data_IF_005844453412
#
_entry.id   IF_005844453412
#
_cell.length_a   1.000
_cell.length_b   1.000
_cell.length_c   1.000
_cell.angle_alpha   90.00
_cell.angle_beta   90.00
_cell.angle_gamma   90.00
#
_symmetry.space_group_name_H-M   'P 1'
#
loop_
_entity.id
_entity.type
_entity.pdbx_description
1 polymer ?
#
# COMPACT_ATOMS: atom_id res chain seq x y z
N UNK A 1 58.22 44.18 7.14
CA UNK A 1 57.52 42.79 7.39
C UNK A 1 56.02 43.27 7.85
N UNK A 2 55.12 43.37 7.10
CA UNK A 2 54.12 44.13 6.99
C UNK A 2 53.16 43.07 6.13
N UNK A 3 53.88 42.83 5.02
CA UNK A 3 53.08 42.26 3.67
C UNK A 3 52.15 40.80 3.32
N UNK A 4 52.13 40.04 4.78
CA UNK A 4 51.60 39.08 5.03
C UNK A 4 49.96 39.04 6.15
N UNK A 5 49.46 39.69 6.82
CA UNK A 5 48.57 39.81 7.89
C UNK A 5 47.29 40.56 6.74
N UNK A 6 47.84 42.02 6.06
CA UNK A 6 46.68 42.61 5.33
C UNK A 6 45.88 41.27 4.20
N UNK A 7 46.79 40.74 3.22
CA UNK A 7 46.43 39.66 2.73
C UNK A 7 45.74 38.56 3.06
N UNK A 8 45.97 37.80 4.46
CA UNK A 8 45.37 37.07 4.89
C UNK A 8 44.23 37.13 5.46
N UNK A 9 43.98 38.88 5.99
CA UNK A 9 42.41 39.52 6.74
C UNK A 9 41.60 39.11 5.88
N UNK A 10 42.20 40.00 4.23
CA UNK A 10 41.50 40.18 2.76
C UNK A 10 40.90 38.58 2.37
N UNK A 11 41.77 37.75 2.72
CA UNK A 11 41.08 36.34 2.24
C UNK A 11 40.75 35.18 3.02
N UNK A 12 40.54 35.55 4.52
CA UNK A 12 39.71 35.29 5.68
C UNK A 12 38.50 35.99 5.19
N UNK A 13 38.74 37.27 5.26
CA UNK A 13 37.00 37.82 4.95
C UNK A 13 36.31 37.22 3.83
N UNK A 14 37.12 37.10 2.33
CA UNK A 14 36.35 36.84 1.33
C UNK A 14 35.81 35.56 1.57
N UNK A 15 36.45 34.31 2.04
CA UNK A 15 35.93 33.00 2.44
C UNK A 15 34.83 33.06 3.51
N UNK A 16 35.00 33.83 4.94
CA UNK A 16 33.78 34.43 5.49
C UNK A 16 32.28 34.71 4.99
N UNK A 17 32.48 35.41 3.95
CA UNK A 17 30.87 35.88 3.29
C UNK A 17 31.09 34.86 2.24
N UNK A 18 32.33 34.07 1.67
CA UNK A 18 31.23 32.70 0.52
C UNK A 18 30.83 31.46 1.16
N UNK A 19 31.04 31.64 3.14
CA UNK A 19 30.47 30.50 3.40
C UNK A 19 28.76 30.65 3.60
N UNK A 20 28.79 32.29 4.37
CA UNK A 20 27.46 33.04 4.55
C UNK A 20 26.68 32.85 3.45
N UNK A 21 26.95 33.13 2.46
CA UNK A 21 26.35 32.92 0.74
C UNK A 21 26.11 31.67 0.69
N UNK A 22 27.00 30.50 0.99
CA UNK A 22 26.26 29.06 0.46
C UNK A 22 25.12 28.68 1.69
N UNK A 23 25.57 28.90 3.21
CA UNK A 23 24.48 28.43 3.61
C UNK A 23 23.42 29.23 3.49
N UNK A 24 23.28 30.45 3.06
CA UNK A 24 21.89 31.35 2.60
C UNK A 24 21.25 30.64 1.56
N UNK A 25 22.20 30.07 0.37
CA UNK A 25 21.14 29.13 -0.53
C UNK A 25 20.83 28.19 0.00
N UNK A 26 21.47 27.37 0.45
CA UNK A 26 21.75 26.09 0.92
C UNK A 26 19.64 25.87 1.69
N UNK A 27 19.63 27.38 2.60
CA UNK A 27 18.31 27.82 3.92
C UNK A 27 17.37 27.82 2.88
N UNK A 28 17.52 28.63 1.47
CA UNK A 28 16.68 29.33 0.69
C UNK A 28 15.98 27.64 -0.24
N UNK A 29 16.96 27.27 -0.28
CA UNK A 29 16.85 25.36 -0.96
C UNK A 29 15.94 24.53 -0.19
N UNK A 30 16.13 24.63 1.08
CA UNK A 30 15.72 23.70 2.04
C UNK A 30 14.20 24.38 2.47
N UNK A 31 14.03 26.08 2.10
CA UNK A 31 12.54 26.24 2.60
C UNK A 31 12.05 26.15 1.25
N UNK A 32 12.60 26.06 0.05
CA UNK A 32 11.64 25.64 -1.61
C UNK A 32 11.36 24.50 -1.52
N UNK A 33 12.86 23.87 -1.08
CA UNK A 33 12.08 22.16 -1.21
C UNK A 33 11.06 21.92 -0.30
N UNK A 34 11.01 22.28 1.15
CA UNK A 34 9.92 22.34 1.97
C UNK A 34 8.38 22.97 1.49
N UNK A 35 8.25 24.26 0.99
CA UNK A 35 7.18 24.70 0.24
C UNK A 35 6.88 23.77 -0.87
N UNK A 36 8.32 23.49 -1.50
CA UNK A 36 7.47 22.49 -3.15
C UNK A 36 7.00 21.10 -1.90
N UNK A 37 7.66 20.78 -1.12
CA UNK A 37 6.55 19.26 -0.51
C UNK A 37 5.83 19.43 0.22
N UNK A 38 5.59 20.83 0.68
CA UNK A 38 3.86 21.09 0.99
C UNK A 38 2.70 21.20 0.21
N UNK A 39 3.83 22.18 -0.87
CA UNK A 39 2.90 22.27 -2.32
C UNK A 39 2.14 21.29 -3.03
N UNK A 40 3.51 20.13 -3.28
CA UNK A 40 3.25 19.06 -4.12
C UNK A 40 3.09 18.19 -3.18
N UNK A 41 1.95 18.39 -2.66
CA UNK A 41 1.48 17.44 -1.43
C UNK A 41 0.98 16.38 -2.43
N UNK A 42 1.49 15.26 -1.61
CA UNK A 42 0.73 13.52 -1.08
C UNK A 42 0.72 12.88 -2.99
N UNK A 43 1.10 13.38 -3.72
CA UNK A 43 0.38 12.70 -5.03
C UNK A 43 1.66 12.17 -6.00
N UNK A 44 2.67 12.89 -6.42
CA UNK A 44 3.81 12.68 -6.93
C UNK A 44 4.82 12.16 -6.48
N UNK A 45 4.87 12.22 -5.50
CA UNK A 45 6.15 11.63 -4.14
C UNK A 45 5.28 9.79 -3.85
N UNK A 46 4.30 9.86 -3.78
CA UNK A 46 4.13 8.29 -3.25
C UNK A 46 3.73 7.56 -4.89
N UNK A 47 3.69 7.99 -5.70
CA UNK A 47 3.62 7.11 -6.79
C UNK A 47 5.29 7.21 -7.36
N UNK A 48 6.00 7.74 -7.08
CA UNK A 48 7.63 7.66 -7.40
C UNK A 48 8.29 6.60 -6.27
N UNK A 49 7.69 6.70 -4.92
CA UNK A 49 8.04 6.01 -4.21
C UNK A 49 7.26 4.59 -3.77
N UNK A 50 6.45 4.43 -4.71
CA UNK A 50 6.14 2.46 -4.72
C UNK A 50 6.40 2.52 -6.31
N UNK A 51 6.67 3.04 -7.19
CA UNK A 51 7.57 2.55 -8.11
C UNK A 51 8.85 2.23 -8.03
N UNK A 52 9.41 3.43 -6.66
CA UNK A 52 10.98 2.45 -6.35
C UNK A 52 10.64 0.90 -5.64
N UNK A 53 9.60 1.01 -4.78
CA UNK A 53 9.48 -0.17 -3.71
C UNK A 53 9.58 -1.11 -4.95
N UNK A 54 8.43 -1.02 -6.21
CA UNK A 54 8.28 -1.83 -6.92
C UNK A 54 9.47 -2.40 -7.98
N UNK A 55 10.22 -1.27 -8.17
CA UNK A 55 11.31 -1.67 -8.93
C UNK A 55 12.79 -2.30 -7.91
N UNK A 56 12.51 -1.66 -7.15
CA UNK A 56 13.71 -2.77 -5.79
C UNK A 56 13.44 -3.76 -4.87
N UNK A 57 12.04 -4.19 -5.06
CA UNK A 57 11.45 -5.64 -4.77
C UNK A 57 12.07 -6.68 -5.03
N UNK A 58 12.18 -6.90 -6.44
CA UNK A 58 13.10 -8.20 -7.23
C UNK A 58 14.58 -8.09 -6.70
N UNK A 59 15.47 -7.18 -6.78
CA UNK A 59 16.70 -7.71 -6.08
C UNK A 59 17.14 -7.37 -5.16
N UNK A 60 15.93 -6.57 -3.50
CA UNK A 60 15.94 -6.89 -2.62
C UNK A 60 15.41 -8.41 -1.83
N UNK A 61 14.61 -9.08 -2.51
CA UNK A 61 14.32 -10.54 -2.48
C UNK A 61 14.97 -11.14 -2.74
N UNK A 62 15.78 -11.10 -3.84
CA UNK A 62 16.87 -11.99 -4.26
C UNK A 62 18.33 -11.95 -3.51
N UNK A 63 18.52 -10.47 -2.86
CA UNK A 63 19.62 -10.64 -1.92
C UNK A 63 19.10 -11.56 -0.52
N UNK A 64 17.78 -11.05 -0.13
CA UNK A 64 17.06 -11.54 1.26
C UNK A 64 17.41 -12.89 0.91
N UNK A 65 17.16 -14.26 -0.21
CA UNK A 65 16.92 -15.02 -0.12
C UNK A 65 18.38 -15.69 -0.08
N UNK A 66 19.60 -14.83 -1.00
CA UNK A 66 20.88 -14.75 -1.02
C UNK A 66 21.96 -15.15 0.58
N UNK A 67 20.98 -14.23 1.62
CA UNK A 67 21.56 -14.29 2.99
C UNK A 67 21.07 -14.72 3.54
N UNK A 68 19.81 -15.85 3.54
CA UNK A 68 18.95 -16.72 3.90
C UNK A 68 18.18 -16.01 5.29
N UNK A 69 17.95 -14.34 4.91
CA UNK A 69 16.62 -13.55 5.81
C UNK A 69 15.82 -14.48 5.71
N UNK A 70 14.73 -14.22 6.27
CA UNK A 70 12.80 -14.85 6.12
C UNK A 70 12.81 -14.04 5.11
N UNK A 71 11.56 -15.25 4.37
CA UNK A 71 11.23 -14.96 2.92
C UNK A 71 10.22 -13.90 2.81
N UNK A 72 9.47 -13.39 4.11
CA UNK A 72 8.60 -12.95 4.11
C UNK A 72 8.96 -10.99 4.90
N UNK A 73 9.69 -11.31 5.33
CA UNK A 73 10.31 -9.94 5.32
C UNK A 73 10.14 -9.01 4.62
N UNK A 74 10.32 -9.00 3.23
CA UNK A 74 10.69 -7.74 2.31
C UNK A 74 9.27 -7.64 1.98
N UNK A 75 8.13 -8.83 2.18
CA UNK A 75 6.78 -8.66 1.51
C UNK A 75 5.81 -8.23 2.68
N UNK A 76 6.67 -8.50 3.79
CA UNK A 76 5.86 -7.92 4.93
C UNK A 76 5.93 -6.11 4.90
N UNK A 77 6.72 -5.57 4.71
CA UNK A 77 7.45 -4.12 5.18
C UNK A 77 7.33 -3.42 3.45
N UNK A 78 6.53 -4.35 2.35
CA UNK A 78 6.40 -3.99 1.23
C UNK A 78 5.32 -3.46 1.35
N UNK A 79 4.13 -4.24 1.95
CA UNK A 79 2.62 -4.08 2.40
C UNK A 79 2.74 -3.45 3.47
N UNK A 80 3.26 -2.88 4.56
CA UNK A 80 2.93 -2.31 5.87
C UNK A 80 2.96 -0.65 4.56
N UNK A 81 4.17 -0.44 4.11
CA UNK A 81 4.45 0.91 3.89
C UNK A 81 3.34 1.20 2.75
N UNK A 82 2.83 0.57 2.01
CA UNK A 82 1.95 0.25 0.68
C UNK A 82 0.54 1.17 1.78
N UNK A 83 0.30 0.40 2.58
CA UNK A 83 -0.83 0.82 4.05
C UNK A 83 -1.02 1.96 4.11
N UNK A 84 0.35 1.78 4.49
CA UNK A 84 0.76 3.40 5.07
C UNK A 84 0.45 4.78 4.01
N UNK A 85 0.77 4.55 2.90
CA UNK A 85 1.08 5.73 1.91
C UNK A 85 -0.65 6.07 1.40
N UNK A 86 -1.28 4.61 1.10
CA UNK A 86 -2.73 4.58 0.45
C UNK A 86 -3.70 4.58 1.46
N UNK A 87 -3.39 5.12 2.60
CA UNK A 87 -4.56 4.86 4.28
C UNK A 87 -5.59 6.62 3.70
N UNK A 88 -4.90 7.50 3.69
CA UNK A 88 -5.79 8.57 4.07
C UNK A 88 -6.26 8.88 2.16
N UNK A 89 -5.91 8.48 1.35
CA UNK A 89 -6.59 8.33 -0.07
C UNK A 89 -7.96 7.58 -0.01
N UNK A 90 -7.36 6.12 0.22
CA UNK A 90 -8.18 5.34 0.47
C UNK A 90 -9.77 5.39 1.61
N UNK A 91 -9.18 5.98 2.70
CA UNK A 91 -10.24 6.56 3.61
C UNK A 91 -11.32 7.56 2.96
N UNK A 92 -11.08 8.12 2.37
CA UNK A 92 -11.58 9.24 1.57
C UNK A 92 -12.73 8.75 0.38
N UNK A 93 -12.33 7.41 -0.45
CA UNK A 93 -13.03 6.90 -1.23
C UNK A 93 -14.08 6.25 -0.64
N UNK A 94 -15.33 6.43 -1.36
CA UNK A 94 -16.50 5.94 -1.22
C UNK A 94 -16.51 4.05 -1.25
N UNK A 95 -17.41 3.29 -0.05
CA UNK A 95 -17.54 1.92 -0.35
C UNK A 95 -17.88 1.33 -1.34
N UNK A 96 -18.78 1.60 -2.28
CA UNK A 96 -19.38 1.82 -3.90
C UNK A 96 -18.15 1.73 -4.90
N UNK A 97 -17.02 2.34 -4.55
CA UNK A 97 -16.81 2.55 -5.23
C UNK A 97 -14.87 2.07 -5.09
N UNK A 98 -15.36 0.85 -3.96
CA UNK A 98 -14.13 -0.13 -3.21
C UNK A 98 -14.52 -1.58 -3.91
N UNK A 99 -13.43 -2.14 -4.09
CA UNK A 99 -13.04 -4.12 -4.38
C UNK A 99 -13.16 -4.55 -3.20
N UNK A 100 -13.23 -5.55 -2.73
CA UNK A 100 -12.85 -6.78 -1.63
C UNK A 100 -12.72 -7.86 -2.44
N UNK A 101 -11.39 -8.40 -2.37
CA UNK A 101 -10.54 -9.62 -2.47
C UNK A 101 -10.33 -10.10 -1.52
N UNK A 102 -11.12 -11.71 -1.53
CA UNK A 102 -11.03 -12.75 -0.25
C UNK A 102 -10.64 -13.34 -0.82
N UNK A 103 -9.41 -14.21 -0.43
CA UNK A 103 -8.62 -15.46 -0.64
C UNK A 103 -9.61 -16.87 -0.59
N UNK A 104 -9.55 -17.72 -1.74
CA UNK A 104 -10.41 -19.00 -1.64
C UNK A 104 -9.95 -19.96 -0.22
N UNK A 105 -8.63 -19.89 -0.09
CA UNK A 105 -7.79 -20.64 0.95
C UNK A 105 -8.58 -20.24 1.94
N UNK A 106 -9.25 -19.30 2.55
CA UNK A 106 -10.44 -18.85 3.41
C UNK A 106 -11.20 -19.98 3.89
N UNK A 107 -12.13 -20.80 2.66
CA UNK A 107 -12.79 -21.35 2.75
C UNK A 107 -12.77 -22.90 3.68
N UNK A 108 -13.97 -23.68 4.24
CA UNK A 108 -13.55 -24.57 5.29
C UNK A 108 -14.04 -26.37 3.75
N UNK A 109 -12.86 -26.44 4.18
CA UNK A 109 -13.51 -27.73 3.30
C UNK A 109 -14.80 -27.79 2.72
N UNK A 110 -15.44 -28.65 3.49
CA UNK A 110 -16.92 -28.56 3.32
C UNK A 110 -17.99 -27.36 2.88
N UNK A 111 -17.07 -26.57 2.34
CA UNK A 111 -17.94 -25.35 1.91
C UNK A 111 -18.63 -25.06 0.60
N UNK A 112 -20.09 -25.67 0.53
CA UNK A 112 -21.09 -25.61 -0.79
C UNK A 112 -20.43 -24.63 -1.28
N UNK A 113 -19.91 -23.39 -1.53
CA UNK A 113 -19.67 -22.61 -2.38
C UNK A 113 -19.37 -22.85 -3.72
N UNK A 114 -19.80 -22.33 -4.96
CA UNK A 114 -19.05 -23.14 -6.33
C UNK A 114 -17.88 -22.00 -6.77
N UNK A 115 -16.74 -22.27 -7.70
CA UNK A 115 -16.71 -21.51 -8.37
C UNK A 115 -17.11 -21.32 -10.10
N UNK A 116 -17.33 -19.78 -10.22
CA UNK A 116 -18.01 -19.34 -11.58
C UNK A 116 -17.25 -18.60 -12.32
N UNK A 117 -17.49 -17.54 -13.37
CA UNK A 117 -16.43 -17.04 -13.74
C UNK A 117 -15.90 -15.84 -13.48
N UNK A 118 -16.59 -14.81 -12.11
CA UNK A 118 -16.04 -14.01 -11.42
C UNK A 118 -15.19 -14.34 -10.08
N UNK A 119 -15.03 -15.74 -9.93
CA UNK A 119 -14.38 -16.19 -8.52
C UNK A 119 -15.84 -17.35 -8.15
N UNK A 120 -15.76 -17.24 -6.09
CA UNK A 120 -16.60 -18.59 -5.81
C UNK A 120 -17.79 -17.72 -5.42
N UNK A 121 -18.68 -18.17 -5.22
CA UNK A 121 -20.06 -17.24 -4.96
C UNK A 121 -20.46 -18.18 -3.74
N UNK A 122 -19.91 -17.44 -2.62
CA UNK A 122 -20.23 -17.80 -0.86
C UNK A 122 -21.78 -17.64 -0.63
N UNK A 123 -22.34 -18.64 -0.33
CA UNK A 123 -23.59 -18.47 0.17
C UNK A 123 -24.01 -18.57 1.59
N UNK A 124 -22.96 -17.90 2.17
CA UNK A 124 -22.94 -17.18 3.87
C UNK A 124 -23.54 -18.62 4.66
N UNK A 125 -22.65 -19.62 4.46
CA UNK A 125 -23.04 -21.13 4.83
C UNK A 125 -22.60 -21.15 6.33
N UNK A 126 -21.67 -20.23 6.86
CA UNK A 126 -21.04 -19.87 8.58
C UNK A 126 -19.49 -20.70 8.87
N UNK A 127 -19.42 -21.72 7.72
CA UNK A 127 -18.33 -22.75 8.19
C UNK A 127 -16.94 -21.65 7.80
N UNK A 128 -16.70 -20.50 7.50
CA UNK A 128 -16.05 -19.79 7.09
C UNK A 128 -15.98 -18.35 7.46
N UNK A 129 -14.35 -17.63 7.99
CA UNK A 129 -14.99 -16.01 8.15
C UNK A 129 -15.62 -15.36 7.05
N UNK A 130 -15.13 -15.72 5.45
CA UNK A 130 -15.54 -14.86 4.31
C UNK A 130 -17.31 -14.32 4.57
N UNK A 131 -18.14 -15.40 4.94
CA UNK A 131 -19.86 -15.01 5.04
C UNK A 131 -19.49 -14.06 6.50
N UNK A 132 -19.22 -13.65 7.05
CA UNK A 132 -18.99 -12.96 8.03
C UNK A 132 -18.19 -11.49 7.85
N UNK A 133 -17.65 -11.40 6.93
CA UNK A 133 -17.02 -10.09 5.99
C UNK A 133 -18.12 -9.77 5.25
N UNK A 134 -18.74 -10.93 4.26
CA UNK A 134 -19.39 -10.69 3.22
C UNK A 134 -20.66 -9.53 3.87
N UNK A 135 -20.95 -10.22 5.01
CA UNK A 135 -22.38 -10.10 5.76
C UNK A 135 -21.98 -8.14 5.96
N UNK A 136 -20.75 -8.10 6.85
CA UNK A 136 -20.92 -6.70 6.95
C UNK A 136 -20.34 -5.39 5.21
N UNK A 137 -19.77 -6.34 4.58
CA UNK A 137 -19.42 -5.04 3.63
C UNK A 137 -20.20 -5.05 2.62
N UNK A 138 -21.44 -5.88 1.89
CA UNK A 138 -22.10 -5.61 1.10
C UNK A 138 -23.37 -4.64 0.79
N UNK A 139 -23.52 -4.93 2.24
CA UNK A 139 -24.52 -3.49 3.22
C UNK A 139 -24.53 -2.48 2.94
N UNK A 140 -22.78 -1.96 3.17
CA UNK A 140 -22.41 -1.20 2.67
C UNK A 140 -22.01 -0.22 1.57
N UNK A 141 -21.90 -1.04 0.22
CA UNK A 141 -22.10 -0.81 -0.89
C UNK A 141 -20.50 -1.08 -1.32
N UNK A 142 -19.74 -2.12 -0.43
CA UNK A 142 -18.77 -2.73 -1.27
C UNK A 142 -19.08 -4.21 -2.05
N UNK A 143 -18.32 -4.14 -3.21
CA UNK A 143 -18.16 -5.41 -4.05
C UNK A 143 -17.26 -6.18 -3.33
N UNK A 144 -17.83 -6.82 -3.28
CA UNK A 144 -16.78 -8.61 -2.63
C UNK A 144 -16.49 -9.95 -3.50
N UNK A 145 -15.52 -10.05 -3.90
CA UNK A 145 -14.72 -11.06 -4.87
C UNK A 145 -14.01 -12.25 -4.01
N UNK A 146 -14.19 -13.62 -4.52
CA UNK A 146 -13.43 -14.21 -3.76
C UNK A 146 -12.94 -15.16 -4.42
N UNK A 147 -11.12 -15.20 -4.51
CA UNK A 147 -10.57 -15.48 -5.86
C UNK A 147 -9.75 -16.42 -5.42
N UNK A 148 -9.83 -17.76 -6.68
CA UNK A 148 -8.69 -18.30 -6.95
C UNK A 148 -7.11 -18.33 -6.65
N UNK A 149 -7.13 -17.14 -7.42
CA UNK A 149 -5.29 -16.29 -7.63
C UNK A 149 -5.92 -15.47 -8.73
N UNK A 150 -4.27 -14.58 -8.75
CA UNK A 150 -4.06 -13.64 -9.97
C UNK A 150 -4.70 -13.72 -10.82
N UNK A 151 -5.31 -14.81 -11.76
CA UNK A 151 -5.86 -14.40 -12.69
C UNK A 151 -7.21 -13.60 -12.76
N UNK A 152 -7.88 -14.34 -11.65
CA UNK A 152 -9.02 -13.74 -11.58
C UNK A 152 -9.11 -11.98 -11.30
N UNK A 153 -8.55 -11.62 -10.29
CA UNK A 153 -8.03 -10.36 -10.09
C UNK A 153 -7.88 -9.74 -11.12
N UNK A 154 -7.17 -9.81 -12.41
CA UNK A 154 -6.77 -9.20 -13.41
C UNK A 154 -7.95 -9.24 -13.94
N UNK A 155 -8.64 -9.58 -14.48
CA UNK A 155 -9.93 -10.19 -14.85
C UNK A 155 -11.36 -9.08 -14.08
N UNK A 156 -11.58 -9.03 -13.04
CA UNK A 156 -12.76 -8.79 -12.31
C UNK A 156 -12.09 -7.18 -12.48
N UNK A 157 -10.65 -6.92 -12.82
CA UNK A 157 -10.18 -5.65 -12.36
C UNK A 157 -10.50 -4.67 -13.82
N UNK A 158 -10.36 -5.81 -14.94
CA UNK A 158 -11.03 -5.11 -16.44
C UNK A 158 -12.27 -4.58 -16.02
N UNK A 159 -13.16 -5.58 -16.20
CA UNK A 159 -14.53 -5.46 -16.04
C UNK A 159 -15.30 -4.58 -15.07
N UNK A 160 -14.52 -3.90 -14.03
CA UNK A 160 -15.14 -3.55 -13.04
C UNK A 160 -14.81 -1.56 -13.02
N UNK A 161 -15.15 -0.50 -12.81
CA UNK A 161 -15.08 0.84 -12.47
C UNK A 161 -14.80 1.02 -10.84
N UNK A 162 -13.55 0.68 -10.41
CA UNK A 162 -13.56 1.46 -9.39
C UNK A 162 -12.44 2.10 -9.01
N UNK A 163 -12.29 2.52 -7.52
CA UNK A 163 -10.75 3.42 -7.03
C UNK A 163 -10.15 3.62 -6.21
N UNK A 164 -10.96 2.20 -5.29
CA UNK A 164 -9.97 1.52 -3.84
C UNK A 164 -10.23 0.19 -4.32
N UNK A 165 -9.07 -0.23 -3.27
CA UNK A 165 -9.10 -2.23 -3.17
C UNK A 165 -8.52 -1.99 -1.80
N UNK A 166 -9.70 -3.43 -1.47
CA UNK A 166 -8.78 -4.02 0.05
C UNK A 166 -8.71 -5.75 -0.28
N UNK A 167 -7.27 -5.57 -0.03
CA UNK A 167 -6.75 -7.22 -0.47
C UNK A 167 -6.40 -7.92 0.96
N UNK A 168 -7.08 -8.84 0.57
CA UNK A 168 -6.53 -10.16 1.85
C UNK A 168 -5.76 -11.74 1.24
N UNK A 169 -4.88 -11.71 1.42
CA UNK A 169 -3.54 -12.78 1.04
C UNK A 169 -2.81 -13.26 2.01
N UNK A 170 -1.39 -14.32 1.58
CA UNK A 170 -0.86 -14.14 2.33
C UNK A 170 0.26 -13.23 1.88
N UNK A 171 1.68 -13.33 2.06
CA UNK A 171 2.79 -12.24 1.64
C UNK A 171 2.96 -11.98 0.93
N UNK A 172 3.22 -12.89 0.04
CA UNK A 172 3.55 -12.88 -1.03
C UNK A 172 2.60 -12.65 -2.27
N UNK A 173 1.16 -13.36 -2.27
CA UNK A 173 -0.14 -12.75 -3.06
C UNK A 173 -0.24 -11.64 -2.85
N UNK A 174 -0.47 -11.22 -1.36
CA UNK A 174 -0.73 -10.36 -1.49
C UNK A 174 -0.12 -8.50 -1.65
N UNK A 175 1.38 -9.07 -1.40
CA UNK A 175 2.25 -8.14 -1.88
C UNK A 175 2.01 -7.72 -3.46
N UNK A 176 2.33 -9.08 -4.48
CA UNK A 176 2.19 -8.86 -5.70
C UNK A 176 0.85 -8.36 -6.42
N UNK A 177 -0.20 -8.34 -5.66
CA UNK A 177 -1.74 -7.67 -5.99
C UNK A 177 -1.67 -6.38 -5.82
N UNK A 178 -1.02 -5.89 -4.32
CA UNK A 178 -0.47 -4.40 -4.22
C UNK A 178 0.06 -3.66 -5.12
N UNK A 179 1.11 -4.43 -5.81
CA UNK A 179 2.21 -4.20 -6.93
C UNK A 179 1.55 -3.98 -7.70
N UNK A 180 0.04 -4.74 -8.68
CA UNK A 180 -0.92 -5.05 -9.76
C UNK A 180 -1.79 -3.91 -9.83
N UNK A 181 -2.24 -3.39 -8.94
CA UNK A 181 -3.53 -2.55 -8.20
C UNK A 181 -3.15 -1.26 -7.69
N UNK A 182 -1.32 -0.76 -7.96
CA UNK A 182 -0.88 0.43 -7.43
C UNK A 182 -1.17 1.73 -7.35
N UNK A 183 -2.10 1.53 -8.48
CA UNK A 183 -3.12 3.04 -9.15
C UNK A 183 -4.51 2.74 -8.55
N UNK A 184 -4.79 2.03 -7.90
CA UNK A 184 -6.09 2.01 -7.37
C UNK A 184 -6.04 1.86 -5.76
N UNK A 185 -5.15 2.85 -4.58
CA UNK A 185 -5.09 2.54 -3.76
C UNK A 185 -5.34 1.48 -3.17
N UNK A 186 -4.35 0.41 -2.83
CA UNK A 186 -4.43 -0.64 -2.37
C UNK A 186 -4.49 -0.84 -1.03
N UNK A 187 -5.09 -1.29 0.02
CA UNK A 187 -5.39 -1.44 1.59
C UNK A 187 -5.28 -2.93 1.87
N UNK A 188 -4.03 -4.07 2.04
CA UNK A 188 -4.22 -5.06 2.57
C UNK A 188 -4.02 -5.69 4.23
N UNK A 189 -4.77 -6.73 3.93
CA UNK A 189 -4.64 -7.30 5.56
C UNK A 189 -4.34 -9.15 5.03
N UNK A 190 -2.94 -9.34 6.07
CA UNK A 190 -2.27 -10.66 5.87
C UNK A 190 -3.22 -11.57 6.34
N UNK A 191 -3.00 -13.00 6.20
CA UNK A 191 -3.39 -13.96 6.64
C UNK A 191 -2.63 -14.19 7.80
N UNK A 192 -3.09 -14.75 9.20
CA UNK A 192 -2.78 -15.52 9.85
C UNK A 192 -2.16 -16.51 10.14
N UNK A 193 -2.54 -17.20 9.43
CA UNK A 193 -2.73 -18.72 9.24
C UNK A 193 -2.26 -19.11 7.51
N UNK A 194 -1.30 -19.28 7.22
CA UNK A 194 -1.21 -19.88 5.67
C UNK A 194 -1.24 -21.23 5.16
N UNK A 195 -2.04 -21.38 4.03
CA UNK A 195 -2.23 -23.06 3.62
C UNK A 195 -3.15 -22.57 2.44
N UNK A 196 -3.49 -24.11 1.76
CA UNK A 196 -4.26 -24.18 0.82
C UNK A 196 -5.66 -24.44 0.90
N UNK A 197 -5.60 -24.65 2.29
CA UNK A 197 -7.64 -24.70 2.72
C UNK A 197 -7.49 -24.20 4.35
N UNK A 198 -8.98 -23.65 4.83
CA UNK A 198 -8.43 -23.20 6.47
C UNK A 198 -7.71 -22.35 7.07
N UNK A 199 -6.72 -21.39 6.05
CA UNK A 199 -6.14 -20.36 6.27
C UNK A 199 -6.83 -19.19 7.27
N UNK A 200 -6.45 -18.55 8.12
CA UNK A 200 -7.29 -17.98 8.87
C UNK A 200 -6.82 -16.19 9.08
N UNK A 201 -7.70 -15.49 9.04
CA UNK A 201 -7.85 -14.01 9.04
C UNK A 201 -8.02 -13.47 10.26
N UNK A 202 -7.55 -11.75 10.80
CA UNK A 202 -8.20 -11.53 12.09
C UNK A 202 -9.34 -10.44 11.24
N UNK A 203 -10.47 -11.15 11.39
CA UNK A 203 -11.53 -10.16 10.77
C UNK A 203 -11.79 -8.78 11.57
N UNK A 204 -11.65 -8.72 12.61
CA UNK A 204 -11.19 -7.08 13.34
C UNK A 204 -10.53 -6.22 12.32
N UNK A 205 -8.90 -7.17 11.90
CA UNK A 205 -8.55 -6.21 11.04
C UNK A 205 -9.30 -5.51 9.45
N UNK A 206 -9.62 -6.91 8.81
CA UNK A 206 -10.76 -6.52 7.66
C UNK A 206 -11.65 -5.49 7.74
N UNK A 207 -12.37 -5.82 9.15
CA UNK A 207 -13.61 -5.04 9.45
C UNK A 207 -12.86 -3.51 9.99
N UNK A 208 -11.94 -3.28 10.63
CA UNK A 208 -11.46 -1.66 10.66
C UNK A 208 -11.16 -0.86 9.51
N UNK A 209 -10.97 -1.66 8.29
CA UNK A 209 -10.48 -1.34 7.18
C UNK A 209 -11.77 -1.04 6.14
N UNK A 210 -12.80 -2.00 6.24
CA UNK A 210 -14.20 -1.74 5.77
C UNK A 210 -14.89 -0.72 6.91
N UNK A 211 -15.12 -0.25 7.99
CA UNK A 211 -15.40 0.34 8.73
C UNK A 211 -14.63 1.94 8.38
N UNK A 212 -13.39 2.38 7.69
CA UNK A 212 -12.21 3.36 8.12
C UNK A 212 -12.49 4.41 7.54
N UNK A 213 -13.79 4.38 6.26
CA UNK A 213 -14.05 5.15 5.05
C UNK A 213 -14.38 6.80 5.88
N UNK A 214 -14.14 7.67 5.50
CA UNK A 214 -15.07 8.82 5.82
C UNK A 214 -16.32 9.07 5.07
N UNK A 215 -17.27 9.14 6.08
CA UNK A 215 -18.38 9.34 5.59
C UNK A 215 -18.39 10.82 5.21
N UNK A 216 -18.28 10.92 3.94
CA UNK A 216 -18.87 12.34 3.09
C UNK A 216 -20.28 12.19 2.95
N UNK A 217 -20.64 12.97 4.04
CA UNK A 217 -22.14 13.50 3.94
C UNK A 217 -22.14 14.13 2.21
N UNK A 218 -22.93 13.99 1.50
CA UNK A 218 -22.84 14.64 0.32
C UNK A 218 -24.07 15.59 0.71
N UNK A 219 -23.44 17.03 1.36
CA UNK A 219 -24.51 17.92 1.24
C UNK A 219 -24.51 19.36 -0.05
#
# INVERSE_FOLDING_TARGET
MTFDFELIYSLLGRLIILIIILIIILFIILLVFRRIFIKMGIVIFPKFFLFLIDTLYSPFKSIARLIKLDDHLIDDLSIQIRNDINKKKFENIPAEETLIFLPHCLRHRDCPATLQKEGVNCTCCGLCSIGAIKKKAEPMGYKLYIVPGSSFVKKIVMENKFKAVIGVACHEDLNQMMMLLSDFCPEGVLLKKTGCYETKVDISEVLKLINSKNHHNTS
#
